data_IF_341000738777
#
_entry.id   IF_341000738777
#
_cell.length_a   1.000
_cell.length_b   1.000
_cell.length_c   1.000
_cell.angle_alpha   90.00
_cell.angle_beta   90.00
_cell.angle_gamma   90.00
#
_symmetry.space_group_name_H-M   'P 1'
#
loop_
_entity.id
_entity.type
_entity.pdbx_description
1 polymer ?
#
# COMPACT_ATOMS: atom_id res chain seq x y z
N UNK A 1 -42.04 91.97 6.35
CA UNK A 1 -41.05 92.22 5.66
C UNK A 1 -39.58 91.73 6.43
N UNK A 2 -38.73 91.49 5.01
CA UNK A 2 -37.12 91.03 5.35
C UNK A 2 -36.52 90.97 6.45
N UNK A 3 -35.93 89.46 7.20
CA UNK A 3 -35.39 88.56 6.72
C UNK A 3 -34.00 89.71 6.79
N UNK A 4 -32.64 89.46 7.66
CA UNK A 4 -31.38 89.27 7.55
C UNK A 4 -30.71 88.13 8.05
N UNK A 5 -30.24 87.10 7.22
CA UNK A 5 -29.84 85.59 7.57
C UNK A 5 -28.47 86.03 8.06
N UNK A 6 -28.14 85.35 8.97
CA UNK A 6 -26.85 84.91 9.64
C UNK A 6 -26.04 84.28 8.98
N UNK A 7 -24.77 84.42 8.33
CA UNK A 7 -24.03 83.18 8.03
C UNK A 7 -22.56 82.79 8.65
N UNK A 8 -22.52 82.03 9.66
CA UNK A 8 -21.65 81.71 10.67
C UNK A 8 -21.49 80.92 10.02
N UNK A 9 -20.20 80.61 9.11
CA UNK A 9 -19.57 79.69 7.96
C UNK A 9 -18.96 78.34 9.39
N UNK A 10 -19.22 77.08 9.51
CA UNK A 10 -18.64 76.35 10.00
C UNK A 10 -17.48 75.85 9.34
N UNK A 11 -16.30 75.44 9.72
CA UNK A 11 -15.38 74.86 9.82
C UNK A 11 -15.11 73.81 9.14
N UNK A 12 -16.51 73.10 9.77
CA UNK A 12 -16.23 71.43 9.07
C UNK A 12 -16.83 71.44 7.91
N UNK A 13 -17.15 72.56 6.83
CA UNK A 13 -17.81 72.82 5.40
C UNK A 13 -16.82 72.87 4.75
N UNK A 14 -15.40 73.45 5.29
CA UNK A 14 -14.32 73.59 4.41
C UNK A 14 -13.27 72.29 4.10
N UNK A 15 -13.09 71.55 5.60
CA UNK A 15 -12.31 70.80 5.58
C UNK A 15 -12.97 69.11 4.62
N UNK A 16 -14.14 69.16 4.35
CA UNK A 16 -14.79 68.18 3.06
C UNK A 16 -14.64 68.34 1.70
N UNK A 17 -14.75 70.06 1.74
CA UNK A 17 -14.07 70.06 0.70
C UNK A 17 -12.82 70.16 -0.03
N UNK A 18 -11.81 70.25 0.54
CA UNK A 18 -10.53 69.77 0.65
C UNK A 18 -9.87 68.08 0.30
N UNK A 19 -11.21 67.44 0.98
CA UNK A 19 -10.56 65.83 0.86
C UNK A 19 -11.45 65.56 -0.53
N UNK A 20 -11.87 66.34 -0.98
CA UNK A 20 -13.28 65.79 -1.67
C UNK A 20 -12.10 66.30 -3.50
N UNK A 21 -11.77 67.20 -3.10
CA UNK A 21 -10.44 67.66 -4.32
C UNK A 21 -9.30 66.57 -4.65
N UNK A 22 -8.49 66.37 -3.17
CA UNK A 22 -7.35 65.34 -3.20
C UNK A 22 -7.86 64.18 -3.75
N UNK A 23 -8.97 64.06 -3.04
CA UNK A 23 -9.47 62.25 -3.84
C UNK A 23 -9.39 62.22 -5.38
N UNK A 24 -10.08 63.37 -6.24
CA UNK A 24 -10.29 63.60 -7.48
C UNK A 24 -8.85 63.74 -8.51
N UNK A 25 -7.99 64.59 -8.10
CA UNK A 25 -7.03 64.89 -8.25
C UNK A 25 -6.00 63.47 -8.71
N UNK A 26 -6.37 62.82 -7.38
CA UNK A 26 -5.31 60.99 -7.31
C UNK A 26 -5.94 60.51 -8.52
N UNK A 27 -7.13 60.29 -8.68
CA UNK A 27 -8.02 59.62 -9.38
C UNK A 27 -7.74 60.26 -11.06
N UNK A 28 -7.41 61.19 -11.37
CA UNK A 28 -7.32 61.76 -12.87
C UNK A 28 -5.91 61.71 -12.90
N UNK A 29 -4.81 61.72 -11.96
CA UNK A 29 -4.00 61.12 -12.68
C UNK A 29 -3.39 60.04 -12.77
N UNK A 30 -4.28 59.13 -12.62
CA UNK A 30 -3.66 57.44 -12.50
C UNK A 30 -4.27 56.58 -13.51
N UNK A 31 -3.90 57.01 -14.94
CA UNK A 31 -4.14 56.04 -16.00
C UNK A 31 -2.72 56.95 -17.46
N UNK A 32 -2.17 55.80 -17.39
CA UNK A 32 -1.10 55.60 -18.78
C UNK A 32 -0.04 56.41 -19.33
N UNK A 33 1.25 55.83 -19.24
CA UNK A 33 2.11 55.26 -20.27
C UNK A 33 2.76 54.28 -19.87
N UNK A 34 2.64 53.20 -20.03
CA UNK A 34 3.05 52.48 -21.38
C UNK A 34 5.01 52.33 -21.07
N UNK A 35 5.49 51.62 -20.24
CA UNK A 35 6.81 51.12 -20.88
C UNK A 35 6.91 49.55 -21.09
N UNK A 36 7.07 49.00 -22.09
CA UNK A 36 6.95 47.61 -22.43
C UNK A 36 8.00 47.18 -21.82
N UNK A 37 8.40 45.90 -20.88
CA UNK A 37 9.36 45.35 -20.51
C UNK A 37 8.94 44.14 -20.90
N UNK A 38 9.16 43.28 -21.58
CA UNK A 38 8.94 41.57 -21.93
C UNK A 38 9.56 41.03 -20.90
N UNK A 39 8.73 40.31 -20.20
CA UNK A 39 9.01 39.32 -19.40
C UNK A 39 7.87 38.30 -19.88
N UNK A 40 8.58 38.00 -21.17
CA UNK A 40 7.99 36.06 -21.36
C UNK A 40 8.20 35.10 -19.98
N UNK A 41 7.79 34.57 -20.16
CA UNK A 41 7.52 33.13 -18.38
C UNK A 41 7.75 33.50 -17.41
N UNK A 42 6.51 33.85 -16.37
CA UNK A 42 5.94 33.35 -15.50
C UNK A 42 4.05 33.41 -14.84
N UNK A 43 3.62 32.90 -16.06
CA UNK A 43 2.44 32.35 -16.51
C UNK A 43 2.36 30.87 -16.35
N UNK A 44 2.63 29.89 -15.69
CA UNK A 44 1.90 28.97 -15.04
C UNK A 44 3.08 28.64 -14.01
N UNK A 45 2.05 28.31 -12.22
CA UNK A 45 2.17 27.87 -11.76
C UNK A 45 1.69 28.49 -10.28
N UNK A 46 0.07 29.45 -9.98
CA UNK A 46 -0.17 29.72 -9.43
C UNK A 46 -1.70 29.64 -9.15
N UNK A 47 -1.99 28.27 -9.79
CA UNK A 47 -3.40 27.52 -9.45
C UNK A 47 -3.17 25.89 -9.07
N UNK A 48 -2.90 26.27 -7.88
CA UNK A 48 -3.81 24.78 -7.08
C UNK A 48 -3.67 24.90 -5.41
N UNK A 49 -4.77 25.04 -5.26
CA UNK A 49 -5.34 24.46 -3.61
C UNK A 49 -4.43 22.91 -3.23
N UNK A 50 -3.41 22.50 -2.50
CA UNK A 50 -3.09 21.41 -1.96
C UNK A 50 -3.90 20.41 -2.07
N UNK A 51 -4.30 19.79 -3.37
CA UNK A 51 -5.16 18.71 -3.83
C UNK A 51 -3.84 18.10 -3.06
N UNK A 52 -3.98 17.16 -2.49
CA UNK A 52 -3.41 15.56 -1.36
C UNK A 52 -2.83 14.34 -3.47
N UNK A 53 -1.57 14.52 -3.70
CA UNK A 53 -1.58 13.17 -4.81
C UNK A 53 -2.37 12.23 -4.49
N UNK A 54 -3.26 11.51 -5.21
CA UNK A 54 -3.56 10.24 -5.46
C UNK A 54 -2.58 9.30 -6.23
N UNK A 55 -2.01 9.01 -5.10
CA UNK A 55 -0.88 7.54 -5.92
C UNK A 55 -1.76 6.95 -6.05
N UNK A 56 -2.94 6.32 -5.97
CA UNK A 56 -3.59 5.02 -6.15
C UNK A 56 -4.33 5.23 -7.75
N UNK A 57 -4.41 6.22 -8.16
CA UNK A 57 -4.91 6.55 -9.76
C UNK A 57 -4.31 6.76 -10.41
N UNK A 58 -4.14 5.94 -11.81
CA UNK A 58 -2.75 6.31 -12.25
C UNK A 58 -2.92 4.90 -13.60
N UNK A 59 -1.46 5.40 -14.27
CA UNK A 59 -1.46 3.66 -15.64
C UNK A 59 -0.18 3.43 -15.35
N UNK A 60 0.03 1.95 -15.58
CA UNK A 60 0.86 1.28 -15.76
C UNK A 60 2.18 1.88 -16.67
N UNK A 61 3.35 2.52 -16.85
CA UNK A 61 4.10 2.62 -18.22
C UNK A 61 5.72 1.83 -18.45
N UNK A 62 5.88 1.36 -19.66
CA UNK A 62 6.78 0.40 -20.15
C UNK A 62 8.03 1.45 -19.75
N UNK A 63 9.53 1.35 -18.58
CA UNK A 63 9.99 2.14 -18.58
C UNK A 63 11.39 0.76 -18.43
N UNK A 64 11.98 0.55 -19.80
CA UNK A 64 13.05 -0.69 -19.38
C UNK A 64 14.17 0.36 -19.17
N UNK A 65 14.60 1.35 -18.80
CA UNK A 65 15.76 2.16 -18.68
C UNK A 65 15.77 2.13 -17.03
N UNK A 66 15.05 2.85 -16.28
CA UNK A 66 14.67 2.68 -15.26
C UNK A 66 14.67 1.33 -14.11
N UNK A 67 14.00 0.38 -14.59
CA UNK A 67 13.45 -0.20 -13.70
C UNK A 67 13.94 -1.71 -14.29
N UNK A 68 14.25 -2.71 -13.78
CA UNK A 68 13.41 -2.74 -12.27
C UNK A 68 14.78 -1.97 -11.24
N UNK A 69 14.41 -1.66 -10.30
CA UNK A 69 14.94 -1.44 -9.23
C UNK A 69 16.35 -1.77 -8.68
N UNK A 70 16.28 -3.31 -8.79
CA UNK A 70 17.22 -4.52 -8.96
C UNK A 70 16.80 -5.02 -9.63
N UNK A 71 18.54 -6.00 -9.88
CA UNK A 71 18.03 -7.71 -10.31
C UNK A 71 17.63 -8.61 -9.42
N UNK A 72 17.42 -9.64 -9.94
CA UNK A 72 16.61 -10.57 -8.77
C UNK A 72 17.72 -11.47 -8.55
N UNK A 73 18.69 -11.87 -9.26
CA UNK A 73 20.16 -12.11 -9.16
C UNK A 73 21.27 -11.65 -8.17
N UNK A 74 21.15 -10.45 -7.80
CA UNK A 74 22.03 -9.28 -7.27
C UNK A 74 21.14 -9.07 -5.73
N UNK A 75 19.51 -9.76 -5.40
CA UNK A 75 19.67 -9.79 -3.93
C UNK A 75 19.36 -11.17 -3.43
N UNK A 76 20.84 -11.00 -2.59
CA UNK A 76 20.98 -12.59 -1.44
C UNK A 76 20.00 -13.20 -0.55
N UNK A 77 18.67 -11.81 -0.05
CA UNK A 77 17.53 -12.49 0.62
C UNK A 77 16.47 -12.80 -0.37
N UNK A 78 16.35 -13.08 -1.80
CA UNK A 78 15.18 -13.66 -2.34
C UNK A 78 15.04 -15.07 -2.27
N UNK A 79 13.95 -15.35 -2.22
CA UNK A 79 13.13 -16.29 -1.62
C UNK A 79 12.45 -17.16 -3.01
N UNK A 80 12.67 -18.24 -2.88
CA UNK A 80 12.67 -19.23 -4.10
C UNK A 80 10.95 -19.05 -4.88
N UNK A 81 10.26 -18.84 -3.73
CA UNK A 81 8.53 -18.58 -4.09
C UNK A 81 8.35 -17.55 -5.04
N UNK A 82 9.16 -16.67 -5.63
CA UNK A 82 8.91 -15.70 -5.86
C UNK A 82 10.34 -15.25 -7.29
N UNK A 83 11.12 -15.80 -7.33
CA UNK A 83 12.63 -15.89 -8.18
C UNK A 83 12.50 -16.50 -9.09
N UNK A 84 11.25 -15.92 -10.08
CA UNK A 84 11.17 -16.42 -11.40
C UNK A 84 11.94 -16.56 -12.71
N UNK A 85 13.05 -15.83 -12.92
CA UNK A 85 14.23 -15.32 -13.92
C UNK A 85 15.20 -16.69 -13.10
N UNK A 86 15.18 -17.19 -11.75
CA UNK A 86 16.14 -18.33 -11.80
C UNK A 86 15.24 -19.75 -11.82
N UNK A 87 13.59 -19.60 -11.62
CA UNK A 87 13.14 -20.91 -11.88
C UNK A 87 12.72 -20.97 -13.44
N UNK A 88 13.65 -20.39 -14.37
CA UNK A 88 13.59 -20.46 -15.65
C UNK A 88 12.55 -19.38 -16.51
N UNK A 89 11.73 -18.63 -15.83
CA UNK A 89 11.35 -17.48 -16.66
C UNK A 89 12.04 -16.74 -17.43
N UNK A 90 11.77 -16.55 -19.02
CA UNK A 90 12.62 -16.24 -19.82
C UNK A 90 11.80 -14.71 -20.47
N UNK A 91 10.32 -14.26 -20.13
CA UNK A 91 10.13 -13.22 -20.31
C UNK A 91 10.31 -12.27 -19.29
N UNK A 92 11.37 -11.54 -19.34
CA UNK A 92 12.00 -10.37 -18.16
C UNK A 92 10.67 -8.94 -18.49
N UNK A 93 10.09 -8.87 -19.41
CA UNK A 93 9.53 -7.36 -19.62
C UNK A 93 8.49 -7.12 -18.62
N UNK A 94 8.04 -8.17 -17.76
CA UNK A 94 7.08 -7.52 -16.79
C UNK A 94 7.70 -6.88 -15.51
N UNK A 95 9.16 -6.91 -15.40
CA UNK A 95 9.80 -6.16 -14.69
C UNK A 95 10.08 -4.69 -14.64
N UNK A 96 9.91 -4.44 -15.82
CA UNK A 96 10.24 -2.67 -16.62
C UNK A 96 8.89 -2.34 -16.53
N UNK A 97 8.16 -2.27 -15.83
CA UNK A 97 6.80 -1.74 -15.70
C UNK A 97 6.70 -1.00 -14.05
N UNK A 98 6.67 0.59 -14.52
CA UNK A 98 6.80 1.39 -13.55
C UNK A 98 4.82 1.93 -13.53
N UNK A 99 4.59 2.20 -11.94
CA UNK A 99 3.30 3.12 -12.12
C UNK A 99 3.32 4.87 -12.10
N UNK A 100 2.54 5.08 -13.02
CA UNK A 100 2.51 6.47 -12.88
C UNK A 100 1.11 7.15 -12.39
N UNK A 101 1.20 7.58 -11.18
CA UNK A 101 0.12 8.38 -11.13
C UNK A 101 -0.45 9.12 -11.95
N UNK A 102 -1.47 9.65 -11.72
CA UNK A 102 -2.24 10.88 -13.18
C UNK A 102 -1.83 12.22 -12.78
N UNK A 103 -1.81 12.48 -11.46
CA UNK A 103 -1.55 13.85 -10.59
C UNK A 103 -0.16 14.23 -10.60
N UNK A 104 0.69 13.42 -10.17
CA UNK A 104 2.22 13.62 -10.06
C UNK A 104 2.89 12.43 -10.10
N UNK A 105 4.32 12.72 -9.85
CA UNK A 105 5.18 11.82 -10.57
C UNK A 105 5.58 10.89 -9.07
N UNK A 106 5.47 9.51 -9.03
CA UNK A 106 5.86 8.46 -7.80
C UNK A 106 7.32 8.91 -7.79
N UNK A 107 7.61 9.19 -6.32
CA UNK A 107 8.67 9.27 -5.84
C UNK A 107 9.78 8.65 -5.87
N UNK A 108 10.77 8.42 -6.35
CA UNK A 108 11.96 7.23 -6.78
C UNK A 108 12.44 6.55 -5.12
N UNK A 109 12.13 5.51 -5.38
CA UNK A 109 12.86 4.56 -3.97
C UNK A 109 14.33 4.77 -3.85
N UNK A 110 14.82 5.54 -2.95
CA UNK A 110 15.81 5.69 -2.48
C UNK A 110 16.78 4.50 -1.05
N UNK A 111 17.30 3.51 -0.83
CA UNK A 111 17.43 2.20 -0.14
C UNK A 111 18.14 3.47 0.94
N UNK A 112 19.09 4.30 1.08
CA UNK A 112 19.71 4.67 2.10
C UNK A 112 18.68 5.76 2.34
N UNK A 113 18.28 6.53 1.90
CA UNK A 113 17.29 7.37 2.84
C UNK A 113 16.18 6.75 3.82
N UNK A 114 15.78 5.53 2.73
CA UNK A 114 14.74 4.92 3.52
C UNK A 114 15.44 4.23 5.34
N UNK A 115 16.90 3.49 5.18
CA UNK A 115 17.41 2.69 6.28
C UNK A 115 17.59 4.24 7.50
N UNK A 116 18.02 5.24 6.81
CA UNK A 116 18.22 6.63 7.55
C UNK A 116 16.74 7.14 8.23
N UNK A 117 15.37 6.75 7.42
CA UNK A 117 14.50 7.16 7.87
C UNK A 117 14.55 5.94 9.35
N UNK A 118 14.75 4.84 9.22
CA UNK A 118 14.60 3.92 10.03
C UNK A 118 15.72 3.84 11.35
N UNK A 119 16.72 4.33 10.82
CA UNK A 119 17.92 4.64 11.93
C UNK A 119 16.92 4.39 13.55
N UNK A 120 17.73 3.45 14.38
CA UNK A 120 16.99 3.05 15.67
C UNK A 120 15.94 2.63 15.36
N UNK A 121 15.02 2.25 14.45
CA UNK A 121 13.61 2.01 14.17
C UNK A 121 13.29 0.40 14.04
N UNK A 122 12.23 0.08 14.20
CA UNK A 122 11.68 -1.40 13.66
C UNK A 122 10.21 -0.93 12.78
N UNK A 123 10.29 -1.65 11.82
CA UNK A 123 9.58 -1.40 10.58
C UNK A 123 8.93 -3.25 10.95
N UNK A 124 7.69 -3.24 10.56
CA UNK A 124 6.90 -4.92 10.86
C UNK A 124 5.98 -5.03 9.69
N UNK A 125 5.96 -5.99 8.98
CA UNK A 125 5.30 -6.12 7.80
C UNK A 125 4.62 -7.45 8.80
N UNK A 126 2.82 -7.59 8.74
CA UNK A 126 2.19 -8.31 9.67
C UNK A 126 1.12 -8.64 8.33
N UNK A 127 1.00 -9.82 8.03
CA UNK A 127 -0.27 -10.98 7.59
C UNK A 127 0.28 -11.95 6.79
N UNK A 128 -0.35 -12.35 5.86
CA UNK A 128 -0.45 -13.56 4.91
C UNK A 128 0.83 -13.33 4.10
N UNK A 129 0.89 -14.77 3.06
CA UNK A 129 2.09 -14.67 2.17
C UNK A 129 2.20 -13.60 1.32
N UNK A 130 1.41 -12.84 1.19
CA UNK A 130 1.59 -11.69 0.22
C UNK A 130 1.75 -10.50 0.67
N UNK A 131 2.12 -10.12 2.22
CA UNK A 131 2.68 -9.38 2.62
C UNK A 131 3.95 -9.85 2.78
N UNK A 132 4.21 -11.12 2.98
CA UNK A 132 5.63 -11.83 3.24
C UNK A 132 6.01 -11.55 1.72
N UNK A 133 5.48 -11.78 0.45
CA UNK A 133 6.13 -11.29 -0.93
C UNK A 133 6.35 -9.64 -0.89
N UNK A 134 5.87 -8.45 -0.42
CA UNK A 134 6.42 -7.04 -0.43
C UNK A 134 7.25 -7.12 0.90
N UNK A 135 7.37 -7.95 1.88
CA UNK A 135 8.66 -7.93 2.76
C UNK A 135 9.70 -8.37 2.11
N UNK A 136 9.79 -9.57 1.03
CA UNK A 136 11.10 -9.74 0.37
C UNK A 136 11.35 -8.89 -0.42
N UNK A 137 10.53 -8.06 -1.18
CA UNK A 137 10.80 -6.94 -1.95
C UNK A 137 10.78 -5.52 -1.53
N UNK A 138 11.03 -5.61 0.05
CA UNK A 138 11.33 -4.13 0.43
C UNK A 138 12.73 -4.53 0.88
N UNK A 139 13.19 -6.08 1.38
CA UNK A 139 14.63 -6.35 1.91
C UNK A 139 15.67 -6.32 0.76
N UNK A 140 14.86 -6.61 -1.05
CA UNK A 140 15.78 -6.86 -1.37
C UNK A 140 16.09 -5.40 -1.97
N UNK A 141 14.97 -3.93 -2.02
CA UNK A 141 15.17 -3.25 -1.85
C UNK A 141 16.55 -2.16 -1.34
N UNK A 142 16.28 -2.32 0.17
CA UNK A 142 17.50 -2.10 0.59
C UNK A 142 18.57 -2.96 0.70
N UNK A 143 18.20 -3.97 0.60
CA UNK A 143 19.80 -4.75 0.89
C UNK A 143 21.24 -4.38 0.04
N UNK A 144 21.31 -4.02 -0.96
CA UNK A 144 22.28 -3.54 -2.36
C UNK A 144 23.23 -2.33 -1.54
N UNK A 145 22.58 -1.19 -0.74
CA UNK A 145 22.80 -0.34 0.30
C UNK A 145 23.34 -0.60 1.37
N UNK A 146 23.55 -2.17 1.97
CA UNK A 146 24.07 -2.05 2.98
C UNK A 146 25.55 -2.91 2.81
N UNK A 147 26.47 -3.47 3.14
CA UNK A 147 27.75 -4.17 2.99
C UNK A 147 27.29 -5.50 3.74
N UNK A 148 27.73 -6.79 2.94
CA UNK A 148 27.07 -7.85 3.49
C UNK A 148 27.61 -8.34 4.63
N UNK A 149 28.68 -7.98 5.25
CA UNK A 149 28.91 -7.67 6.93
C UNK A 149 27.79 -7.39 7.87
N UNK A 150 27.56 -6.25 7.62
CA UNK A 150 26.56 -5.20 8.12
C UNK A 150 24.99 -5.69 7.63
N UNK A 151 24.41 -6.79 7.08
CA UNK A 151 23.05 -7.07 7.65
C UNK A 151 22.68 -8.75 7.66
N UNK A 152 21.76 -9.30 8.20
CA UNK A 152 21.59 -10.65 8.62
C UNK A 152 20.18 -10.75 8.73
N UNK A 153 19.63 -11.82 8.52
CA UNK A 153 18.31 -12.40 8.37
C UNK A 153 18.39 -13.34 9.90
N UNK A 154 17.31 -13.25 10.44
CA UNK A 154 17.12 -14.71 11.43
C UNK A 154 15.78 -15.12 11.42
N UNK A 155 15.23 -16.12 11.32
CA UNK A 155 13.97 -16.80 11.23
C UNK A 155 13.49 -17.49 12.87
N UNK A 156 12.73 -17.16 13.40
CA UNK A 156 12.01 -17.56 14.50
C UNK A 156 11.08 -17.58 14.30
N UNK A 157 10.30 -19.04 14.21
CA UNK A 157 9.04 -19.70 13.94
C UNK A 157 8.06 -18.40 13.22
N UNK A 158 7.50 -18.04 13.08
CA UNK A 158 6.42 -16.71 12.94
C UNK A 158 7.14 -15.95 12.68
N UNK A 159 8.00 -15.00 13.23
CA UNK A 159 8.83 -14.23 13.03
C UNK A 159 9.83 -14.18 12.37
N UNK A 160 10.24 -13.33 11.42
CA UNK A 160 11.51 -13.31 10.07
C UNK A 160 12.17 -11.52 10.63
N UNK A 161 13.39 -11.67 11.05
CA UNK A 161 14.17 -10.37 11.38
C UNK A 161 15.32 -10.40 10.10
N UNK A 162 15.18 -9.21 9.75
CA UNK A 162 16.37 -8.68 8.86
C UNK A 162 16.83 -7.30 9.14
N UNK A 163 18.05 -7.46 9.80
CA UNK A 163 18.96 -6.75 10.97
C UNK A 163 19.72 -5.85 9.41
N UNK A 164 19.27 -4.71 9.44
CA UNK A 164 20.82 -3.34 9.15
C UNK A 164 21.16 -3.05 10.30
N UNK A 165 22.56 -3.31 10.36
CA UNK A 165 23.60 -3.22 11.77
C UNK A 165 23.71 -1.84 11.32
N UNK A 166 24.43 -1.43 10.78
CA UNK A 166 24.78 0.02 10.91
C UNK A 166 23.75 1.08 11.02
N UNK A 167 22.67 0.99 10.78
CA UNK A 167 22.11 1.29 10.82
C UNK A 167 20.91 1.43 12.25
N UNK A 168 21.25 0.26 13.01
CA UNK A 168 20.65 -0.28 13.91
C UNK A 168 18.87 -0.45 13.98
N UNK A 169 18.93 -1.20 12.73
CA UNK A 169 17.07 -0.56 11.98
C UNK A 169 16.96 -2.45 11.94
N UNK A 170 15.59 -2.28 11.78
CA UNK A 170 14.72 -3.82 11.46
C UNK A 170 13.84 -3.53 10.42
N UNK A 171 14.09 -4.49 9.60
CA UNK A 171 12.46 -4.68 8.95
C UNK A 171 12.23 -5.96 8.86
N UNK A 172 11.09 -6.32 9.86
CA UNK A 172 10.69 -7.64 10.36
C UNK A 172 9.43 -8.08 9.12
N UNK A 173 9.27 -9.27 9.15
CA UNK A 173 7.96 -10.13 9.15
C UNK A 173 7.39 -10.72 10.18
N UNK A 174 6.53 -10.52 10.04
CA UNK A 174 5.18 -11.65 11.29
C UNK A 174 3.94 -12.38 10.93
N UNK A 175 4.07 -13.88 10.24
CA UNK A 175 2.98 -14.29 9.75
C UNK A 175 1.95 -14.15 10.72
N UNK A 176 0.91 -13.94 10.36
CA UNK A 176 -0.44 -13.88 11.20
C UNK A 176 -1.66 -13.75 9.61
N UNK A 177 -1.78 -14.73 8.91
CA UNK A 177 -2.45 -14.73 7.71
C UNK A 177 -4.34 -13.84 7.75
N UNK A 178 -4.40 -14.20 9.21
CA UNK A 178 -6.09 -13.68 9.58
C UNK A 178 -6.09 -12.80 10.24
N UNK A 179 -4.54 -12.01 11.19
CA UNK A 179 -4.50 -11.15 12.02
C UNK A 179 -5.06 -12.05 13.30
N UNK A 180 -5.78 -12.12 13.51
CA UNK A 180 -6.23 -12.85 15.13
C UNK A 180 -5.38 -14.27 14.80
N UNK A 181 -5.58 -15.28 15.99
CA UNK A 181 -5.15 -16.26 16.26
C UNK A 181 -5.98 -17.35 15.33
N UNK A 182 -4.99 -18.54 14.68
CA UNK A 182 -5.79 -19.79 13.89
C UNK A 182 -4.66 -20.75 13.63
N UNK A 183 -5.51 -21.84 13.54
CA UNK A 183 -4.70 -23.18 13.25
C UNK A 183 -3.72 -23.21 12.12
N UNK A 184 -3.73 -22.05 11.34
CA UNK A 184 -2.81 -21.96 9.83
C UNK A 184 -1.25 -20.75 10.19
N UNK A 185 -1.13 -20.69 11.79
CA UNK A 185 -0.16 -19.63 12.01
C UNK A 185 1.21 -20.27 12.51
N UNK A 186 1.63 -21.53 11.72
CA UNK A 186 2.52 -21.72 11.69
C UNK A 186 3.38 -21.46 9.89
N UNK A 187 4.06 -21.07 9.54
CA UNK A 187 4.34 -20.40 8.09
C UNK A 187 4.88 -21.54 7.36
N UNK A 188 4.98 -22.67 7.94
CA UNK A 188 5.40 -24.13 7.58
C UNK A 188 4.28 -25.00 7.37
N UNK A 189 3.87 -25.33 8.23
CA UNK A 189 2.40 -26.18 8.16
C UNK A 189 1.36 -25.59 8.69
N UNK A 190 1.17 -24.81 7.76
CA UNK A 190 -0.51 -23.75 7.40
C UNK A 190 -1.53 -24.29 6.53
N UNK A 191 -1.10 -25.63 6.02
CA UNK A 191 -1.94 -26.52 5.19
C UNK A 191 -2.83 -27.20 5.61
N UNK A 192 -4.40 -26.21 5.89
CA UNK A 192 -5.04 -27.33 6.63
C UNK A 192 -6.41 -27.35 5.81
N UNK A 193 -6.86 -28.58 5.75
CA UNK A 193 -8.03 -28.44 4.82
C UNK A 193 -8.87 -27.91 4.97
N UNK A 194 -9.43 -27.35 6.45
CA UNK A 194 -10.51 -26.55 7.19
C UNK A 194 -9.43 -25.33 8.21
N UNK A 195 -10.01 -24.76 8.00
CA UNK A 195 -9.34 -23.29 9.00
C UNK A 195 -10.12 -23.04 9.92
N UNK A 196 -9.54 -23.06 11.12
CA UNK A 196 -10.22 -22.31 12.44
C UNK A 196 -9.76 -21.15 12.57
N UNK A 197 -10.47 -20.15 12.81
CA UNK A 197 -9.92 -18.74 13.38
C UNK A 197 -10.52 -18.43 14.54
N UNK A 198 -9.71 -18.59 15.51
CA UNK A 198 -10.48 -18.15 17.29
C UNK A 198 -10.39 -16.19 17.38
N UNK A 199 -11.80 -16.22 16.86
CA UNK A 199 -12.00 -14.62 16.41
C UNK A 199 -11.59 -13.65 17.61
N UNK A 200 -11.61 -14.26 19.07
CA UNK A 200 -11.82 -12.91 19.54
C UNK A 200 -10.05 -12.95 20.37
N UNK A 201 -9.01 -13.67 19.72
CA UNK A 201 -7.51 -13.81 20.09
C UNK A 201 -6.79 -13.37 19.18
N UNK A 202 -6.10 -12.02 19.67
CA UNK A 202 -4.97 -12.24 18.77
C UNK A 202 -3.43 -11.33 19.53
N UNK A 203 -3.68 -11.27 21.01
CA UNK A 203 -2.43 -11.44 21.89
C UNK A 203 -1.38 -11.94 22.22
N UNK A 204 -1.53 -13.57 21.30
CA UNK A 204 0.19 -14.17 20.86
C UNK A 204 0.66 -13.44 19.91
N UNK A 205 0.24 -13.23 18.57
CA UNK A 205 0.66 -12.47 17.84
C UNK A 205 1.28 -11.26 18.05
N UNK A 206 -0.15 -10.35 18.86
CA UNK A 206 0.23 -9.07 18.71
C UNK A 206 1.27 -8.07 19.94
N UNK A 207 2.03 -9.03 20.29
CA UNK A 207 2.82 -9.22 21.37
C UNK A 207 4.37 -9.08 20.98
N UNK A 208 4.43 -9.44 19.06
CA UNK A 208 5.37 -9.20 19.06
C UNK A 208 5.85 -8.05 18.00
N UNK A 209 4.45 -7.37 17.86
CA UNK A 209 4.89 -5.88 16.90
C UNK A 209 4.50 -4.92 17.22
N UNK A 210 3.43 -4.86 18.19
CA UNK A 210 2.67 -3.58 19.18
C UNK A 210 3.75 -2.39 19.51
N UNK A 211 4.84 -2.99 19.39
CA UNK A 211 6.21 -1.51 19.96
C UNK A 211 6.95 -1.21 18.46
N UNK A 212 6.80 -1.65 17.89
CA UNK A 212 7.09 -1.25 16.58
C UNK A 212 6.89 0.29 15.90
N UNK A 213 7.93 0.87 15.42
CA UNK A 213 8.14 2.23 14.81
C UNK A 213 6.92 2.40 13.50
N UNK A 214 6.93 1.71 13.06
CA UNK A 214 6.03 0.87 11.49
C UNK A 214 5.61 -0.58 11.69
N UNK A 215 4.14 0.13 11.40
CA UNK A 215 3.19 -1.40 10.86
C UNK A 215 3.01 -1.35 9.58
N UNK A 216 2.81 -2.56 8.50
CA UNK A 216 2.24 -2.89 7.54
C UNK A 216 1.15 -4.23 7.73
N UNK A 217 0.21 -3.87 7.78
CA UNK A 217 -0.32 -5.05 7.72
C UNK A 217 -1.33 -5.03 6.23
N UNK A 218 -1.61 -6.19 5.95
CA UNK A 218 -2.22 -6.97 5.36
C UNK A 218 -3.29 -8.26 6.09
N UNK A 219 -4.04 -8.47 4.89
CA UNK A 219 -5.17 -10.05 5.61
C UNK A 219 -6.29 -10.23 4.62
N UNK A 220 -6.17 -10.64 3.72
CA UNK A 220 -7.65 -11.41 2.47
C UNK A 220 -7.58 -12.37 1.48
N UNK A 221 -6.90 -13.11 1.50
CA UNK A 221 -6.79 -14.09 0.30
C UNK A 221 -7.23 -15.06 0.81
N UNK A 222 -6.65 -15.60 2.10
CA UNK A 222 -7.17 -17.17 2.88
C UNK A 222 -8.47 -16.78 3.68
N UNK A 223 -9.40 -15.86 3.75
CA UNK A 223 -10.85 -15.37 3.83
C UNK A 223 -11.74 -16.26 2.28
N UNK A 224 -10.97 -15.62 1.80
CA UNK A 224 -11.52 -16.19 0.26
C UNK A 224 -12.12 -17.71 -0.31
N UNK A 225 -11.08 -18.89 0.36
CA UNK A 225 -10.99 -19.84 -0.13
C UNK A 225 -12.51 -20.51 0.22
N UNK A 226 -13.48 -20.09 1.28
CA UNK A 226 -14.35 -20.42 1.39
C UNK A 226 -15.86 -19.61 1.30
N UNK A 227 -17.04 -19.81 1.12
CA UNK A 227 -18.29 -18.87 1.88
C UNK A 227 -18.45 -18.52 3.27
N UNK A 228 -17.76 -19.71 3.59
CA UNK A 228 -18.14 -19.79 5.51
C UNK A 228 -17.06 -19.92 5.91
N UNK A 229 -16.52 -19.38 6.99
CA UNK A 229 -15.37 -19.81 7.80
C UNK A 229 -15.62 -20.26 9.62
N UNK A 230 -14.94 -21.45 9.86
CA UNK A 230 -15.09 -22.13 11.04
C UNK A 230 -14.10 -20.75 12.23
N UNK A 231 -15.23 -20.42 13.09
CA UNK A 231 -14.93 -19.88 14.43
C UNK A 231 -14.77 -20.54 15.67
N UNK A 232 -13.90 -20.38 16.27
CA UNK A 232 -13.64 -20.67 17.89
C UNK A 232 -13.55 -19.47 18.91
N UNK A 233 -14.28 -19.91 19.63
CA UNK A 233 -14.24 -19.08 21.36
C UNK A 233 -13.37 -20.18 22.05
N UNK A 234 -12.91 -19.62 22.36
CA UNK A 234 -11.81 -20.34 23.37
C UNK A 234 -10.57 -20.99 22.96
N UNK A 235 -9.62 -22.17 23.90
CA UNK A 235 -8.85 -22.62 23.19
C UNK A 235 -8.95 -23.89 22.51
N UNK A 236 -7.92 -24.33 21.52
CA UNK A 236 -7.97 -25.21 20.59
C UNK A 236 -8.45 -26.96 21.61
N UNK A 237 -7.56 -26.55 22.67
CA UNK A 237 -7.78 -28.24 23.84
C UNK A 237 -8.45 -28.00 24.97
N UNK A 238 -9.38 -27.13 24.63
CA UNK A 238 -10.52 -26.60 25.91
C UNK A 238 -11.83 -27.19 25.33
N UNK A 239 -12.76 -28.28 26.60
CA UNK A 239 -13.29 -29.01 26.46
C UNK A 239 -15.19 -28.42 25.95
N UNK A 240 -14.84 -26.64 26.84
CA UNK A 240 -16.13 -26.09 26.65
C UNK A 240 -15.54 -25.01 25.27
N UNK A 241 -15.00 -25.70 24.60
CA UNK A 241 -14.88 -24.70 23.27
C UNK A 241 -16.39 -24.97 22.37
N UNK A 242 -16.31 -23.14 21.91
CA UNK A 242 -17.78 -23.27 20.94
C UNK A 242 -17.10 -22.73 19.47
N UNK A 243 -17.42 -23.87 18.48
CA UNK A 243 -16.87 -23.48 17.10
C UNK A 243 -18.25 -23.44 16.17
N UNK A 244 -18.25 -22.58 15.80
CA UNK A 244 -19.23 -22.28 14.65
C UNK A 244 -19.56 -21.81 13.47
N UNK A 245 -19.59 -21.81 12.24
CA UNK A 245 -19.72 -21.80 10.66
C UNK A 245 -20.62 -20.11 10.87
N UNK A 246 -19.48 -19.35 10.20
CA UNK A 246 -20.34 -18.04 9.49
C UNK A 246 -19.78 -17.65 8.56
N UNK A 247 -20.78 -16.92 8.02
CA UNK A 247 -20.25 -16.04 6.89
C UNK A 247 -19.56 -15.88 6.64
N UNK A 248 -18.35 -15.69 5.30
CA UNK A 248 -16.66 -15.10 5.72
C UNK A 248 -16.92 -13.73 5.89
N UNK A 249 -17.73 -13.10 5.04
CA UNK A 249 -17.78 -11.37 4.84
C UNK A 249 -17.80 -11.07 6.66
N UNK A 250 -18.84 -11.95 7.24
CA UNK A 250 -19.01 -11.64 8.85
C UNK A 250 -18.20 -11.81 9.86
N UNK A 251 -17.22 -13.20 9.74
CA UNK A 251 -15.83 -13.87 9.78
C UNK A 251 -14.92 -12.52 9.65
N UNK A 252 -15.00 -12.43 8.38
CA UNK A 252 -13.36 -10.79 8.60
C UNK A 252 -13.99 -9.85 9.15
N UNK A 253 -15.28 -9.19 9.26
CA UNK A 253 -15.50 -8.24 10.18
C UNK A 253 -15.55 -8.44 11.58
N UNK A 254 -15.95 -9.74 12.12
CA UNK A 254 -15.82 -9.81 13.42
C UNK A 254 -13.82 -9.70 13.35
N UNK A 255 -13.16 -10.11 12.96
CA UNK A 255 -11.42 -10.53 12.89
C UNK A 255 -10.76 -9.03 13.08
N UNK A 256 -11.68 -7.86 11.73
CA UNK A 256 -10.92 -7.05 11.95
C UNK A 256 -11.26 -5.67 13.12
N UNK A 257 -12.32 -6.30 13.69
CA UNK A 257 -12.80 -6.10 15.11
C UNK A 257 -12.08 -6.08 16.09
N UNK A 258 -11.57 -7.36 16.49
CA UNK A 258 -10.67 -7.92 17.23
C UNK A 258 -8.83 -6.84 17.18
N UNK A 259 -8.93 -6.74 15.45
CA UNK A 259 -7.65 -6.35 15.47
C UNK A 259 -7.71 -5.06 15.74
N UNK A 260 -8.83 -4.03 15.03
CA UNK A 260 -8.95 -2.70 15.91
C UNK A 260 -8.87 -2.55 16.69
N UNK A 261 -9.75 -2.94 17.86
CA UNK A 261 -9.91 -3.05 18.91
C UNK A 261 -8.58 -3.48 19.86
N UNK A 262 -7.38 -4.12 19.57
CA UNK A 262 -6.40 -4.28 19.79
C UNK A 262 -5.25 -2.80 20.14
N UNK A 263 -5.36 -2.50 18.81
CA UNK A 263 -5.13 -1.37 18.47
C UNK A 263 -5.20 -0.02 19.05
N UNK A 264 -6.68 0.25 19.58
CA UNK A 264 -6.97 1.24 19.71
C UNK A 264 -6.47 1.35 21.17
N UNK A 265 -6.14 0.51 22.06
CA UNK A 265 -5.66 0.13 23.15
C UNK A 265 -3.91 0.12 23.69
N UNK A 266 -3.45 -0.92 22.35
CA UNK A 266 -2.37 -1.20 22.46
C UNK A 266 -1.06 -0.20 21.99
N UNK A 267 -1.25 0.59 21.03
CA UNK A 267 -0.66 1.40 19.76
C UNK A 267 -0.06 2.42 19.97
N UNK A 268 1.21 2.88 20.00
CA UNK A 268 1.56 4.55 20.91
C UNK A 268 1.10 5.00 19.20
N UNK A 269 0.08 5.84 19.67
CA UNK A 269 -0.21 6.86 18.15
C UNK A 269 1.09 7.85 18.33
N UNK A 270 1.45 8.42 19.33
CA UNK A 270 2.86 9.30 19.04
C UNK A 270 4.09 8.59 18.53
N UNK A 271 4.29 7.14 18.49
CA UNK A 271 5.58 6.92 17.88
C UNK A 271 4.86 6.09 17.01
N UNK A 272 4.11 5.23 17.03
CA UNK A 272 3.79 3.79 15.91
C UNK A 272 3.03 4.91 14.32
N UNK A 273 3.53 4.57 12.86
CA UNK A 273 2.53 4.51 11.96
C UNK A 273 2.63 3.52 11.55
N UNK A 274 1.00 3.48 11.51
CA UNK A 274 0.22 2.29 11.07
C UNK A 274 -0.14 2.54 9.16
N UNK A 275 0.05 1.07 8.64
CA UNK A 275 -0.62 0.81 7.00
C UNK A 275 -1.25 -0.21 7.05
N UNK A 276 -2.40 -0.51 6.68
CA UNK A 276 -2.97 -1.34 5.78
C UNK A 276 -3.03 -1.00 4.03
N UNK A 277 -2.31 -2.71 4.12
CA UNK A 277 -2.31 -2.87 2.13
C UNK A 277 -3.92 -2.94 1.38
N UNK A 278 -4.27 -2.75 1.21
CA UNK A 278 -5.33 -3.23 0.20
C UNK A 278 -5.07 -4.61 -0.22
N UNK A 279 -6.40 -4.94 -0.77
CA UNK A 279 -5.88 -6.35 -1.46
C UNK A 279 -5.53 -6.39 -2.38
N UNK A 280 -4.40 -7.57 -2.74
CA UNK A 280 -3.84 -8.39 -3.70
C UNK A 280 -4.83 -8.85 -4.78
N UNK A 281 -4.85 -8.54 -5.37
CA UNK A 281 -5.54 -9.39 -6.92
C UNK A 281 -5.28 -10.55 -7.05
N UNK A 282 -6.30 -11.53 -7.93
CA UNK A 282 -5.69 -13.11 -8.24
C UNK A 282 -6.23 -13.21 -9.77
N UNK A 283 -5.43 -13.81 -10.34
CA UNK A 283 -5.88 -13.96 -12.14
C UNK A 283 -6.02 -15.18 -12.70
N UNK A 284 -7.04 -15.92 -12.00
CA UNK A 284 -7.54 -17.25 -11.96
C UNK A 284 -8.24 -17.26 -13.12
N UNK A 285 -9.10 -16.65 -14.08
CA UNK A 285 -9.68 -16.72 -15.37
C UNK A 285 -9.37 -15.74 -16.45
N UNK A 286 -8.63 -16.48 -17.21
CA UNK A 286 -8.57 -15.64 -18.51
C UNK A 286 -9.96 -14.85 -19.11
N UNK A 287 -10.98 -15.47 -18.98
CA UNK A 287 -12.12 -14.50 -19.75
C UNK A 287 -12.34 -13.45 -18.97
N UNK A 288 -11.97 -12.82 -18.03
CA UNK A 288 -11.99 -11.66 -17.46
C UNK A 288 -10.77 -10.49 -18.46
N UNK A 289 -10.03 -10.82 -19.19
CA UNK A 289 -9.50 -10.53 -20.11
C UNK A 289 -9.78 -10.47 -21.13
N UNK A 290 -10.73 -11.21 -21.30
CA UNK A 290 -11.05 -11.74 -23.54
C UNK A 290 -10.25 -12.91 -23.80
N UNK A 291 -9.63 -13.73 -23.09
CA UNK A 291 -9.48 -15.08 -23.56
C UNK A 291 -10.84 -15.95 -24.20
N UNK A 292 -10.53 -16.83 -24.86
CA UNK A 292 -11.69 -17.57 -25.43
C UNK A 292 -11.97 -18.75 -25.02
N UNK A 293 -11.00 -19.00 -24.28
CA UNK A 293 -10.84 -20.54 -23.54
C UNK A 293 -10.66 -20.29 -22.45
N UNK A 294 -10.76 -21.52 -21.03
CA UNK A 294 -10.68 -21.02 -19.54
C UNK A 294 -8.84 -21.31 -19.83
N UNK A 295 -8.36 -20.34 -19.12
CA UNK A 295 -6.97 -19.86 -18.98
C UNK A 295 -6.98 -19.25 -17.31
N UNK A 296 -5.54 -19.03 -17.32
CA UNK A 296 -5.42 -18.15 -16.51
C UNK A 296 -3.89 -17.29 -16.17
N UNK A 297 -3.57 -16.90 -15.29
CA UNK A 297 -1.73 -16.36 -15.63
C UNK A 297 -1.06 -16.71 -16.28
N UNK A 298 -1.12 -18.35 -16.73
CA UNK A 298 -0.38 -19.02 -17.55
C UNK A 298 -0.33 -18.64 -19.07
N UNK A 299 1.38 -18.28 -19.25
CA UNK A 299 1.82 -17.61 -20.42
C UNK A 299 1.69 -16.15 -20.51
N UNK A 300 0.68 -15.38 -19.69
CA UNK A 300 0.25 -14.16 -19.71
C UNK A 300 1.87 -13.06 -19.93
N UNK A 301 2.36 -12.28 -21.07
CA UNK A 301 3.74 -11.98 -21.12
C UNK A 301 3.27 -10.12 -20.86
N UNK A 302 1.94 -9.34 -21.24
CA UNK A 302 1.80 -8.19 -20.92
C UNK A 302 0.04 -7.64 -20.22
N UNK A 303 0.58 -6.48 -20.08
CA UNK A 303 -0.39 -6.34 -18.98
C UNK A 303 -2.33 -6.10 -19.06
N UNK A 304 -3.27 -6.23 -18.88
CA UNK A 304 -4.05 -5.59 -19.46
C UNK A 304 -4.18 -4.52 -19.83
N UNK A 305 -4.89 -3.73 -20.52
CA UNK A 305 -4.58 -2.72 -20.98
C UNK A 305 -6.15 -1.74 -21.02
N UNK A 306 -6.87 -2.03 -21.03
CA UNK A 306 -8.61 -1.32 -20.49
C UNK A 306 -8.29 -0.83 -19.75
N UNK A 307 -8.45 -0.01 -19.41
CA UNK A 307 -8.71 1.58 -18.59
C UNK A 307 -9.87 0.92 -17.49
N UNK A 308 -10.09 1.44 -16.39
CA UNK A 308 -10.99 1.06 -15.21
C UNK A 308 -11.15 -0.36 -15.56
N UNK A 309 -10.27 -1.25 -15.70
CA UNK A 309 -10.10 -2.71 -15.02
C UNK A 309 -10.85 -3.25 -13.58
N UNK A 310 -11.33 -4.26 -13.52
CA UNK A 310 -11.78 -4.72 -12.19
C UNK A 310 -11.95 -6.21 -12.95
N UNK A 311 -11.15 -7.04 -12.05
CA UNK A 311 -11.52 -8.57 -12.18
C UNK A 311 -12.62 -8.91 -10.59
N UNK A 312 -13.03 -10.21 -10.80
CA UNK A 312 -14.12 -10.86 -9.94
C UNK A 312 -12.83 -11.31 -8.45
N UNK A 313 -11.82 -11.13 -9.48
CA UNK A 313 -10.76 -11.53 -8.00
C UNK A 313 -10.52 -10.86 -7.29
N UNK A 314 -11.10 -9.44 -6.83
CA UNK A 314 -11.05 -8.95 -5.73
C UNK A 314 -12.68 -8.04 -5.25
N UNK A 315 -12.58 -8.77 -4.06
CA UNK A 315 -14.19 -8.15 -3.23
C UNK A 315 -14.56 -7.13 -2.63
N UNK A 316 -14.98 -5.94 -2.95
CA UNK A 316 -14.51 -4.67 -2.54
C UNK A 316 -15.65 -4.62 -1.20
N UNK A 317 -16.11 -6.00 -0.81
CA UNK A 317 -17.17 -5.52 0.32
C UNK A 317 -16.10 -5.61 1.62
N UNK A 318 -14.89 -6.48 1.51
CA UNK A 318 -13.85 -6.86 2.56
C UNK A 318 -13.07 -5.61 2.55
N UNK A 319 -12.53 -4.61 1.54
CA UNK A 319 -12.48 -3.63 1.35
C UNK A 319 -12.80 -2.39 2.42
N UNK A 320 -13.73 -2.42 2.31
CA UNK A 320 -15.02 -1.18 2.60
C UNK A 320 -14.78 -1.73 4.75
N UNK A 321 -14.69 -2.99 4.96
CA UNK A 321 -14.94 -3.63 6.06
C UNK A 321 -13.88 -2.58 7.00
N UNK A 322 -12.64 -2.97 6.33
CA UNK A 322 -11.27 -2.60 6.55
C UNK A 322 -11.36 -1.04 6.75
N UNK A 323 -12.11 -0.49 5.82
CA UNK A 323 -11.89 0.90 5.89
C UNK A 323 -12.80 1.38 7.03
N UNK A 324 -14.38 0.92 7.08
CA UNK A 324 -14.94 0.98 8.35
C UNK A 324 -13.57 1.19 9.48
N UNK A 325 -13.57 0.18 9.82
CA UNK A 325 -12.68 -0.55 11.42
C UNK A 325 -11.40 1.02 11.09
N UNK A 326 -10.82 1.09 9.98
CA UNK A 326 -10.13 2.65 10.22
C UNK A 326 -10.24 3.45 10.62
N UNK A 327 -11.33 3.56 9.78
CA UNK A 327 -12.30 5.21 10.39
C UNK A 327 -12.80 5.29 11.12
N UNK A 328 -13.00 4.72 11.98
CA UNK A 328 -13.32 4.47 13.57
C UNK A 328 -12.28 4.43 14.47
N UNK A 329 -10.86 4.21 14.09
CA UNK A 329 -9.73 4.58 14.92
C UNK A 329 -9.58 5.85 14.82
N UNK A 330 -9.82 6.48 13.61
CA UNK A 330 -9.29 7.58 13.57
C UNK A 330 -9.88 8.78 13.82
N UNK A 331 -11.14 8.25 14.29
CA UNK A 331 -12.45 8.83 14.68
C UNK A 331 -11.47 9.18 16.67
N UNK A 332 -11.08 8.13 16.96
CA UNK A 332 -10.51 7.86 18.03
C UNK A 332 -9.20 8.85 18.29
N UNK A 333 -8.16 9.08 16.83
CA UNK A 333 -7.80 9.84 16.79
C UNK A 333 -6.11 8.96 16.84
N UNK A 334 -6.63 7.52 16.21
CA UNK A 334 -5.32 6.69 15.67
C UNK A 334 -5.45 6.49 14.43
N UNK A 335 -4.67 6.78 13.43
CA UNK A 335 -4.53 6.96 11.80
C UNK A 335 -3.55 5.56 11.67
N UNK A 336 -4.49 5.44 10.56
CA UNK A 336 -4.35 4.19 9.60
C UNK A 336 -4.50 4.55 8.53
N UNK A 337 -3.21 4.70 7.64
CA UNK A 337 -3.12 4.52 5.94
C UNK A 337 -3.57 3.48 5.41
N UNK A 338 -4.89 3.40 4.37
CA UNK A 338 -4.96 2.34 3.60
C UNK A 338 -4.17 2.45 2.32
N UNK A 339 -3.09 1.83 1.83
CA UNK A 339 -2.66 1.74 0.67
C UNK A 339 -3.55 0.74 -0.12
N UNK A 340 -4.42 1.72 -1.10
CA UNK A 340 -5.05 1.12 -2.34
C UNK A 340 -4.48 0.46 -3.09
N UNK A 341 -3.47 -0.55 -3.12
CA UNK A 341 -2.84 -1.61 -4.08
C UNK A 341 -3.68 -2.17 -5.45
N UNK A 342 -4.90 -2.78 -4.76
CA UNK A 342 -5.59 -3.41 -5.71
C UNK A 342 -6.01 -3.20 -6.86
N UNK A 343 -6.09 -1.88 -7.32
CA UNK A 343 -6.65 -1.57 -8.91
C UNK A 343 -5.63 -1.60 -9.93
N UNK A 344 -4.49 -0.89 -9.18
CA UNK A 344 -3.07 -0.56 -9.46
C UNK A 344 -2.56 -1.94 -9.95
N UNK A 345 -2.69 -3.27 -8.90
CA UNK A 345 -2.27 -4.77 -9.13
C UNK A 345 -3.07 -5.42 -9.87
N UNK A 346 -4.53 -5.34 -10.47
CA UNK A 346 -5.37 -6.17 -11.08
C UNK A 346 -5.15 -5.87 -12.73
N UNK A 347 -4.17 -4.84 -13.29
CA UNK A 347 -3.54 -4.84 -15.03
C UNK A 347 -2.22 -5.81 -14.72
N UNK A 348 -2.03 -6.42 -13.49
CA UNK A 348 -0.84 -7.11 -13.55
C UNK A 348 -0.55 -8.49 -13.96
N UNK A 349 -1.80 -9.00 -14.63
CA UNK A 349 -1.74 -10.55 -15.34
C UNK A 349 -0.09 -11.22 -15.47
N UNK A 350 0.46 -10.66 -15.92
CA UNK A 350 1.66 -11.34 -16.50
C UNK A 350 2.80 -11.16 -15.56
N UNK A 351 2.39 -10.51 -14.17
CA UNK A 351 3.59 -10.56 -13.46
C UNK A 351 3.57 -11.46 -12.12
N UNK A 352 3.06 -12.56 -12.25
CA UNK A 352 2.80 -13.71 -11.57
C UNK A 352 3.80 -14.75 -11.80
N UNK A 353 4.23 -15.83 -10.55
CA UNK A 353 4.89 -16.82 -10.94
C UNK A 353 4.65 -17.63 -11.75
N UNK A 354 3.68 -17.88 -12.14
CA UNK A 354 2.70 -19.07 -12.82
C UNK A 354 3.23 -20.09 -12.37
N UNK A 355 4.00 -20.88 -13.30
CA UNK A 355 4.94 -22.24 -13.04
C UNK A 355 6.61 -21.93 -12.78
N UNK A 356 6.80 -20.54 -12.58
CA UNK A 356 8.26 -20.33 -12.70
C UNK A 356 8.53 -20.01 -11.05
N UNK A 357 8.62 -20.74 -10.41
CA UNK A 357 8.64 -20.88 -8.76
C UNK A 357 9.54 -22.32 -8.20
N UNK A 358 9.80 -22.15 -7.38
CA UNK A 358 10.14 -23.61 -6.54
C UNK A 358 8.76 -24.50 -6.20
N UNK A 359 8.72 -25.99 -6.62
CA UNK A 359 8.03 -26.77 -6.36
C UNK A 359 8.17 -27.29 -5.19
N UNK A 360 7.72 -27.30 -3.52
CA UNK A 360 8.39 -28.02 -2.91
C UNK A 360 7.53 -29.30 -2.11
N UNK A 361 6.58 -29.50 -3.31
CA UNK A 361 5.60 -30.61 -3.88
C UNK A 361 6.43 -30.97 -5.12
N UNK A 362 7.03 -32.19 -5.71
CA UNK A 362 6.72 -33.01 -6.54
C UNK A 362 5.67 -32.95 -7.50
N UNK A 363 5.45 -32.55 -8.71
CA UNK A 363 4.76 -32.39 -9.52
C UNK A 363 4.34 -33.25 -10.14
N UNK A 364 3.28 -33.93 -10.31
CA UNK A 364 2.16 -35.29 -11.49
C UNK A 364 2.58 -35.05 -12.15
N UNK A 365 2.68 -36.44 -13.00
CA UNK A 365 2.41 -36.18 -14.47
C UNK A 365 1.83 -35.32 -15.18
N UNK A 366 0.02 -35.75 -14.74
CA UNK A 366 -1.08 -34.94 -14.93
C UNK A 366 -0.60 -33.50 -14.91
N UNK A 367 0.07 -33.25 -13.93
CA UNK A 367 0.20 -31.85 -13.26
C UNK A 367 1.46 -31.14 -14.99
N UNK A 368 2.32 -32.10 -15.16
CA UNK A 368 3.73 -31.62 -15.52
C UNK A 368 2.99 -31.70 -17.09
N UNK A 369 2.61 -32.53 -17.66
CA UNK A 369 1.13 -32.51 -19.26
C UNK A 369 0.02 -31.28 -18.89
N UNK A 370 -0.45 -31.01 -18.00
CA UNK A 370 -1.20 -29.20 -17.94
C UNK A 370 -0.33 -27.99 -16.83
N UNK A 371 0.88 -27.33 -17.39
CA UNK A 371 1.41 -26.29 -16.84
C UNK A 371 0.38 -25.55 -16.14
N UNK A 372 -1.04 -25.10 -16.43
CA UNK A 372 -2.17 -24.17 -16.11
C UNK A 372 -3.05 -24.73 -14.44
N UNK A 373 -2.55 -26.28 -14.72
CA UNK A 373 -2.90 -26.55 -13.38
C UNK A 373 -2.28 -26.64 -11.87
N UNK A 374 -1.10 -25.85 -12.00
CA UNK A 374 -0.19 -25.20 -11.06
C UNK A 374 0.33 -24.30 -10.91
N UNK A 375 -0.14 -23.57 -11.84
CA UNK A 375 0.22 -22.36 -12.10
C UNK A 375 -0.25 -21.06 -11.18
N UNK A 376 0.47 -20.64 -9.98
CA UNK A 376 0.53 -19.59 -9.30
C UNK A 376 -0.09 -18.08 -10.00
N UNK A 377 -1.18 -17.74 -9.74
CA UNK A 377 -1.91 -16.77 -9.78
C UNK A 377 -2.17 -15.75 -9.17
N UNK A 378 -1.43 -15.92 -7.46
CA UNK A 378 -1.79 -15.15 -6.79
C UNK A 378 -0.46 -14.41 -5.85
N UNK A 379 0.62 -15.13 -6.27
CA UNK A 379 1.93 -14.43 -5.34
C UNK A 379 2.71 -13.73 -7.04
N UNK A 380 3.62 -12.92 -6.28
CA UNK A 380 4.25 -11.67 -7.19
C UNK A 380 5.67 -12.28 -7.75
N UNK A 381 6.17 -12.43 -8.69
CA UNK A 381 7.79 -12.39 -9.05
C UNK A 381 8.00 -11.23 -9.15
N UNK A 382 9.68 -11.64 -8.47
CA UNK A 382 10.33 -9.89 -8.00
C UNK A 382 11.62 -10.58 -8.72
N UNK A 383 12.14 -9.16 -9.14
CA UNK A 383 11.49 -7.49 -9.37
C UNK A 383 10.55 -7.85 -10.14
N UNK A 384 9.18 -6.59 -9.32
CA UNK A 384 7.89 -6.54 -9.75
C UNK A 384 6.58 -5.92 -9.08
N UNK A 385 5.45 -6.57 -9.39
CA UNK A 385 4.50 -5.44 -8.38
C UNK A 385 4.59 -5.16 -7.10
N UNK A 386 5.00 -5.88 -6.51
CA UNK A 386 5.39 -5.72 -4.94
C UNK A 386 6.52 -4.42 -4.58
N UNK A 387 7.29 -4.30 -5.87
CA UNK A 387 7.98 -3.41 -5.52
C UNK A 387 7.73 -1.74 -5.55
N UNK A 388 6.42 -1.61 -6.96
CA UNK A 388 5.85 -0.46 -6.85
C UNK A 388 4.79 -0.11 -5.06
N UNK A 389 4.50 -1.45 -4.68
CA UNK A 389 3.63 -1.18 -3.08
C UNK A 389 4.79 -0.89 -2.46
N UNK A 390 5.66 -0.89 -2.34
CA UNK A 390 7.01 -0.51 -1.47
C UNK A 390 7.41 0.88 -1.63
N UNK A 391 7.37 1.34 -3.33
CA UNK A 391 7.29 2.71 -3.36
C UNK A 391 6.38 3.49 -3.01
N UNK A 392 4.77 3.34 -2.85
CA UNK A 392 3.85 3.89 -2.43
C UNK A 392 4.07 4.23 -1.15
N UNK A 393 4.52 3.00 -0.38
CA UNK A 393 4.83 2.68 1.18
C UNK A 393 5.71 4.03 1.11
N UNK A 394 6.85 4.32 0.76
CA UNK A 394 8.18 5.09 0.57
C UNK A 394 7.29 6.33 0.88
N UNK A 395 6.71 6.48 -0.31
CA UNK A 395 6.39 7.90 -0.70
C UNK A 395 5.44 8.41 0.88
N UNK A 396 4.34 6.95 1.34
CA UNK A 396 3.87 7.64 2.90
C UNK A 396 4.32 7.77 3.79
N UNK A 397 5.98 7.36 3.85
CA UNK A 397 6.71 7.36 5.11
C UNK A 397 7.52 8.74 4.87
N UNK A 398 7.65 9.37 3.73
CA UNK A 398 8.20 10.05 3.81
C UNK A 398 7.72 11.59 3.56
N UNK A 399 6.25 11.16 3.63
CA UNK A 399 5.24 12.61 3.54
C UNK A 399 5.10 12.90 2.26
N UNK A 400 5.60 12.16 1.14
CA UNK A 400 5.76 12.51 -0.06
C UNK A 400 4.49 12.85 -0.83
N UNK A 401 3.10 13.12 -0.57
CA UNK A 401 1.80 12.58 -0.74
C UNK A 401 0.95 13.52 -0.58
#
# INVERSE_FOLDING_TARGET
MAKTLILRCSVNSLITLLFAFVFVAVYLAGERKLWVFEDEDQETMQRNSSARCNLFSGKWVFDNKSYPLYKEKECTFMWDEFACETFGRKDLNYQSWRWQPHQCDLPRFNATALLEKLRGKRMVFVGDSLNKNQWVSMVCLVESAIPAALKSLQLNGSFFIFKAIEYNASIDFYWSPMLVESNSDDPVTHRWPERIVRISEIEKHARHWTNADILVFNSYLWWRQRSKMKLLWGSFESPDQITKEVEMLRSYEMAIKTWSDWLDIHVDRNKTRSFFMSMSPTHLKGQEWGMSQPDNCYNETQPITKEGYWGSGSDMRMMKIAEAAMDELRAKGLKIEMLNITQLSEYRKESHPSIHKKQWTPLTEDQLSNPRSYSDCVHWCLPGVPDVWNEILYAYIFNLT
#
